data_IF_598158389263
#
_entry.id   IF_598158389263
#
_cell.length_a   1.000
_cell.length_b   1.000
_cell.length_c   1.000
_cell.angle_alpha   90.00
_cell.angle_beta   90.00
_cell.angle_gamma   90.00
#
_symmetry.space_group_name_H-M   'P 1'
#
loop_
_entity.id
_entity.type
_entity.pdbx_description
1 polymer ?
#
# COMPACT_ATOMS: atom_id res chain seq x y z
N UNK A 1 11.72 -9.02 -24.09
CA UNK A 1 11.28 -10.03 -22.89
C UNK A 1 11.52 -8.98 -21.72
N UNK A 2 10.26 -8.77 -20.92
CA UNK A 2 10.20 -8.13 -19.90
C UNK A 2 10.29 -9.16 -18.71
N UNK A 3 11.68 -8.94 -18.28
CA UNK A 3 11.72 -9.51 -17.11
C UNK A 3 10.56 -9.58 -15.70
N UNK A 4 10.02 -10.90 -15.77
CA UNK A 4 8.81 -10.71 -14.60
C UNK A 4 9.19 -10.46 -13.12
N UNK A 5 10.71 -10.63 -13.04
CA UNK A 5 11.49 -9.78 -11.58
C UNK A 5 11.31 -8.21 -11.83
N UNK A 6 11.30 -7.47 -12.97
CA UNK A 6 11.34 -6.19 -13.18
C UNK A 6 9.98 -5.37 -12.70
N UNK A 7 9.33 -6.27 -13.11
CA UNK A 7 8.03 -5.91 -13.44
C UNK A 7 7.46 -5.64 -11.59
N UNK A 8 7.75 -7.15 -11.26
CA UNK A 8 7.55 -7.35 -9.97
C UNK A 8 7.97 -5.93 -8.76
N UNK A 9 9.69 -5.67 -8.96
CA UNK A 9 10.04 -4.83 -7.98
C UNK A 9 9.59 -3.76 -8.92
N UNK A 10 9.23 -2.83 -9.72
CA UNK A 10 8.30 -1.88 -10.65
C UNK A 10 7.15 -2.04 -9.58
N UNK A 11 6.16 -3.15 -9.49
CA UNK A 11 5.01 -2.97 -8.67
C UNK A 11 5.26 -3.00 -7.20
N UNK A 12 6.23 -3.24 -6.78
CA UNK A 12 6.74 -2.80 -4.96
C UNK A 12 6.87 -1.36 -5.18
N UNK A 13 7.63 -0.46 -5.84
CA UNK A 13 7.75 0.48 -6.03
C UNK A 13 6.92 1.37 -5.83
N UNK A 14 6.04 0.93 -7.08
CA UNK A 14 4.54 1.60 -7.13
C UNK A 14 3.96 1.77 -5.79
N UNK A 15 3.41 0.61 -5.10
CA UNK A 15 2.93 0.32 -3.96
C UNK A 15 3.63 1.21 -2.88
N UNK A 16 4.90 0.91 -2.60
CA UNK A 16 5.65 1.94 -1.22
C UNK A 16 5.74 3.88 -1.92
N UNK A 17 5.62 4.19 -2.95
CA UNK A 17 5.43 5.25 -3.29
C UNK A 17 3.98 5.72 -3.11
N UNK A 18 2.78 5.33 -3.29
CA UNK A 18 1.65 5.32 -3.01
C UNK A 18 1.65 5.80 -1.52
N UNK A 19 2.03 4.82 -0.67
CA UNK A 19 1.76 5.24 0.56
C UNK A 19 2.82 6.39 1.13
N UNK A 20 4.00 6.71 0.54
CA UNK A 20 4.75 8.09 0.77
C UNK A 20 4.05 8.88 0.58
N UNK A 21 3.28 9.00 -0.67
CA UNK A 21 2.44 10.05 -0.88
C UNK A 21 1.37 10.21 -0.45
N UNK A 22 1.16 9.21 0.21
CA UNK A 22 -0.66 9.44 1.44
C UNK A 22 0.04 10.17 2.60
N UNK A 23 0.92 10.06 3.30
CA UNK A 23 1.47 10.29 4.15
C UNK A 23 2.21 11.66 4.42
N UNK A 24 2.82 12.22 3.08
CA UNK A 24 2.88 13.30 2.77
C UNK A 24 1.59 14.56 2.76
N UNK A 25 1.03 13.62 1.98
CA UNK A 25 -0.67 14.58 1.92
C UNK A 25 -1.43 14.65 2.72
N UNK A 26 -1.46 13.67 3.62
CA UNK A 26 -2.68 13.55 4.94
C UNK A 26 -2.50 14.87 5.48
N UNK A 27 -1.55 15.93 6.15
CA UNK A 27 -1.77 17.24 6.81
C UNK A 27 -1.82 16.71 8.31
N UNK A 28 -2.47 17.62 8.84
CA UNK A 28 -2.80 17.38 10.01
C UNK A 28 -3.83 16.76 10.86
N UNK A 29 -3.87 15.62 11.31
CA UNK A 29 -5.10 14.99 11.57
C UNK A 29 -6.10 15.15 13.01
N UNK A 30 -7.54 15.73 12.67
CA UNK A 30 -8.41 16.32 14.20
C UNK A 30 -8.19 14.95 14.87
N UNK A 31 -7.12 14.44 15.40
CA UNK A 31 -7.79 13.11 16.98
C UNK A 31 -8.80 13.79 17.48
N UNK A 32 -9.63 15.04 17.53
CA UNK A 32 -10.89 14.74 18.46
C UNK A 32 -12.19 14.60 17.58
N UNK A 33 -11.99 13.79 15.62
CA UNK A 33 -13.02 13.30 15.49
C UNK A 33 -12.48 12.21 15.16
N UNK A 34 -13.54 10.91 16.24
CA UNK A 34 -13.18 9.66 15.73
C UNK A 34 -13.51 9.32 14.37
N UNK A 35 -14.24 9.75 13.81
CA UNK A 35 -14.78 9.61 12.02
C UNK A 35 -13.68 9.86 11.55
N UNK A 36 -13.02 10.84 11.41
CA UNK A 36 -11.26 11.14 10.48
C UNK A 36 -10.54 10.52 10.83
N UNK A 37 -10.21 10.06 12.31
CA UNK A 37 -9.12 8.89 12.55
C UNK A 37 -9.04 7.87 11.64
N UNK A 38 -10.69 7.17 11.88
CA UNK A 38 -10.75 5.74 11.78
C UNK A 38 -10.88 6.09 10.01
N UNK A 39 -11.19 7.42 9.59
CA UNK A 39 -11.04 7.11 8.00
C UNK A 39 -9.38 7.19 7.39
N UNK A 40 -8.69 7.41 8.31
CA UNK A 40 -7.39 7.91 8.01
C UNK A 40 -6.69 6.59 8.32
N UNK A 41 -7.14 5.72 9.53
CA UNK A 41 -6.59 4.32 9.60
C UNK A 41 -6.85 3.17 8.57
N UNK A 42 -8.02 3.29 8.26
CA UNK A 42 -8.48 2.80 7.33
C UNK A 42 -7.77 2.92 6.07
N UNK A 43 -7.39 3.88 5.23
CA UNK A 43 -7.32 4.07 4.06
C UNK A 43 -5.36 3.23 4.32
N UNK A 44 -4.62 4.26 5.59
CA UNK A 44 -3.48 3.22 6.06
C UNK A 44 -3.26 1.70 6.00
N UNK A 45 -4.18 1.10 6.40
CA UNK A 45 -4.50 -0.32 6.41
C UNK A 45 -4.57 -1.18 4.85
N UNK A 46 -5.26 -0.25 4.27
CA UNK A 46 -5.42 -0.19 2.45
C UNK A 46 -3.96 -0.53 2.19
N UNK A 47 -3.46 0.75 2.51
CA UNK A 47 -2.32 0.89 1.54
C UNK A 47 -0.87 -0.26 2.06
N UNK A 48 -0.87 -0.39 3.49
CA UNK A 48 0.01 -1.47 4.12
C UNK A 48 -0.52 -3.13 3.16
N UNK A 49 -1.56 -3.41 3.20
CA UNK A 49 -2.30 -4.45 2.77
C UNK A 49 -1.52 -4.38 0.79
N UNK A 50 -1.82 -3.32 0.12
CA UNK A 50 -1.45 -3.10 -1.02
C UNK A 50 -0.10 -3.48 -1.09
N UNK A 51 0.88 -3.09 -0.17
CA UNK A 51 2.55 -3.17 -0.07
C UNK A 51 2.35 -4.66 0.26
N UNK A 52 1.98 -5.17 1.11
CA UNK A 52 2.20 -6.83 1.53
C UNK A 52 1.60 -7.68 0.30
N UNK A 53 0.56 -7.16 -0.58
CA UNK A 53 0.70 -8.07 -1.65
C UNK A 53 1.54 -7.87 -2.72
N UNK A 54 2.21 -6.58 -3.00
CA UNK A 54 2.79 -6.12 -3.91
C UNK A 54 4.49 -7.16 -3.47
N UNK A 55 4.65 -7.45 -2.38
CA UNK A 55 5.84 -8.76 -1.34
C UNK A 55 5.13 -10.22 -1.56
N UNK A 56 3.73 -10.34 -1.51
CA UNK A 56 3.77 -11.64 -1.42
C UNK A 56 3.25 -12.44 -2.75
N UNK A 57 3.76 -13.44 -3.50
CA UNK A 57 3.79 -13.92 -4.48
C UNK A 57 1.99 -14.40 -5.26
N UNK A 58 1.77 -14.78 -6.18
CA UNK A 58 0.34 -15.12 -6.16
C UNK A 58 1.13 -16.81 -6.23
N UNK A 59 0.74 -17.52 -4.98
CA UNK A 59 1.63 -19.03 -5.09
C UNK A 59 0.38 -19.55 -6.20
N UNK A 60 1.58 -19.77 -7.20
CA UNK A 60 0.72 -20.53 -7.82
C UNK A 60 0.19 -21.89 -6.95
N UNK A 61 -1.14 -22.35 -7.75
CA UNK A 61 -1.87 -23.53 -7.56
C UNK A 61 -0.95 -24.56 -6.84
N UNK A 62 -1.17 -24.76 -5.38
CA UNK A 62 -0.41 -26.53 -4.69
C UNK A 62 -1.81 -27.57 -5.93
N UNK A 63 -1.11 -27.89 -6.47
CA UNK A 63 -1.17 -28.88 -7.80
C UNK A 63 -1.83 -30.49 -6.85
#
# INVERSE_FOLDING_TARGET
MTHPTAVREAARVVAIEAARAYVANIGVIDLTNAGVLVGHLMAAETLLMEIVAAHDEPTEAAA
#
